data_IF_027109943084
#
_entry.id   IF_027109943084
#
_cell.length_a   1.000
_cell.length_b   1.000
_cell.length_c   1.000
_cell.angle_alpha   90.00
_cell.angle_beta   90.00
_cell.angle_gamma   90.00
#
_symmetry.space_group_name_H-M   'P 1'
#
loop_
_entity.id
_entity.type
_entity.pdbx_description
1 polymer ?
#
# COMPACT_ATOMS: atom_id res chain seq x y z
N UNK A 1 -36.14 -76.30 -64.30
CA UNK A 1 -36.75 -75.03 -64.01
C UNK A 1 -38.18 -75.44 -64.06
N UNK A 2 -38.77 -75.85 -62.81
CA UNK A 2 -40.28 -75.95 -63.04
C UNK A 2 -41.06 -74.59 -64.04
N UNK A 3 -41.87 -75.15 -65.17
CA UNK A 3 -42.57 -74.11 -65.18
C UNK A 3 -43.24 -73.49 -64.77
N UNK A 4 -43.87 -71.92 -64.37
CA UNK A 4 -44.45 -71.49 -63.36
C UNK A 4 -45.85 -71.44 -64.52
N UNK A 5 -46.72 -71.49 -63.75
CA UNK A 5 -48.21 -71.35 -64.76
C UNK A 5 -48.22 -69.78 -64.90
N UNK A 6 -49.28 -69.60 -65.32
CA UNK A 6 -49.44 -68.31 -66.47
C UNK A 6 -49.87 -67.55 -65.06
N UNK A 7 -51.02 -68.04 -64.20
CA UNK A 7 -51.56 -67.33 -62.83
C UNK A 7 -50.86 -67.02 -61.61
N UNK A 8 -49.41 -68.12 -61.14
CA UNK A 8 -48.63 -68.15 -60.55
C UNK A 8 -47.98 -66.92 -60.59
N UNK A 9 -47.49 -66.32 -62.15
CA UNK A 9 -46.97 -65.43 -62.52
C UNK A 9 -47.77 -64.22 -62.18
N UNK A 10 -48.67 -64.28 -62.25
CA UNK A 10 -49.52 -62.90 -62.42
C UNK A 10 -50.18 -62.66 -61.30
N UNK A 11 -50.04 -63.72 -59.79
CA UNK A 11 -50.07 -64.13 -58.43
C UNK A 11 -48.66 -62.60 -58.12
N UNK A 12 -47.64 -63.46 -58.63
CA UNK A 12 -46.53 -63.13 -58.38
C UNK A 12 -45.90 -61.73 -58.70
N UNK A 13 -46.31 -61.12 -60.03
CA UNK A 13 -46.19 -59.61 -60.72
C UNK A 13 -47.36 -58.66 -59.69
N UNK A 14 -48.27 -59.61 -59.10
CA UNK A 14 -48.96 -58.10 -58.16
C UNK A 14 -48.73 -58.53 -57.11
N UNK A 15 -47.91 -59.26 -56.41
CA UNK A 15 -47.80 -59.12 -55.24
C UNK A 15 -46.35 -58.12 -55.03
N UNK A 16 -45.62 -58.52 -56.16
CA UNK A 16 -44.52 -57.48 -55.94
C UNK A 16 -44.63 -55.81 -56.49
N UNK A 17 -46.02 -56.03 -57.22
CA UNK A 17 -46.46 -54.29 -57.52
C UNK A 17 -46.78 -53.58 -55.87
N UNK A 18 -47.79 -54.78 -55.02
CA UNK A 18 -47.99 -54.27 -53.60
C UNK A 18 -46.84 -54.03 -52.80
N UNK A 19 -46.23 -54.58 -52.43
CA UNK A 19 -44.67 -54.52 -51.88
C UNK A 19 -43.89 -53.42 -52.46
N UNK A 20 -43.80 -52.94 -53.91
CA UNK A 20 -43.09 -51.60 -54.41
C UNK A 20 -43.97 -50.58 -54.19
N UNK A 21 -45.28 -50.55 -54.40
CA UNK A 21 -46.39 -49.53 -53.33
C UNK A 21 -45.94 -49.48 -52.49
N UNK A 22 -45.66 -50.35 -51.11
CA UNK A 22 -45.91 -49.83 -49.71
C UNK A 22 -44.15 -49.39 -49.65
N UNK A 23 -43.50 -49.81 -50.38
CA UNK A 23 -42.07 -49.09 -50.34
C UNK A 23 -42.03 -47.48 -50.78
N UNK A 24 -42.83 -47.43 -51.56
CA UNK A 24 -43.10 -45.78 -52.11
C UNK A 24 -43.36 -45.11 -51.42
N UNK A 25 -44.63 -45.80 -50.18
CA UNK A 25 -45.56 -44.86 -49.24
C UNK A 25 -44.50 -44.79 -48.21
N UNK A 26 -43.57 -45.63 -47.81
CA UNK A 26 -42.25 -45.61 -46.81
C UNK A 26 -41.55 -44.17 -47.36
N UNK A 27 -40.82 -44.65 -48.54
CA UNK A 27 -40.11 -43.94 -48.86
C UNK A 27 -40.71 -41.86 -49.13
N UNK A 28 -41.63 -42.21 -49.20
CA UNK A 28 -42.36 -40.63 -49.32
C UNK A 28 -42.52 -40.36 -47.91
N UNK A 29 -42.55 -41.01 -47.04
CA UNK A 29 -42.90 -40.87 -45.29
C UNK A 29 -41.36 -40.04 -44.55
N UNK A 30 -40.55 -41.00 -44.95
CA UNK A 30 -39.12 -40.78 -44.67
C UNK A 30 -39.07 -39.70 -45.22
N UNK A 31 -38.91 -39.27 -46.65
CA UNK A 31 -38.62 -37.96 -47.42
C UNK A 31 -39.15 -36.70 -47.05
N UNK A 32 -40.58 -36.85 -46.25
CA UNK A 32 -41.35 -35.99 -45.40
C UNK A 32 -40.62 -35.50 -44.07
N UNK A 33 -40.24 -36.90 -43.42
CA UNK A 33 -39.78 -36.65 -42.06
C UNK A 33 -38.16 -35.57 -42.00
N UNK A 34 -37.34 -36.20 -43.37
CA UNK A 34 -36.46 -35.47 -43.30
C UNK A 34 -36.09 -34.25 -44.11
N UNK A 35 -37.45 -33.52 -44.41
CA UNK A 35 -37.84 -32.45 -45.13
C UNK A 35 -37.69 -31.48 -43.88
N UNK A 36 -38.81 -31.97 -43.09
CA UNK A 36 -38.52 -31.27 -41.25
C UNK A 36 -37.62 -31.19 -40.46
N UNK A 37 -36.99 -32.17 -40.83
CA UNK A 37 -35.65 -32.05 -40.02
C UNK A 37 -34.69 -31.43 -40.80
N UNK A 38 -34.56 -30.87 -42.12
CA UNK A 38 -33.91 -30.56 -42.61
C UNK A 38 -34.25 -28.89 -42.32
N UNK A 39 -35.41 -28.19 -42.22
CA UNK A 39 -35.90 -27.37 -42.09
C UNK A 39 -35.54 -26.78 -40.57
N UNK A 40 -35.65 -27.53 -39.78
CA UNK A 40 -35.51 -27.41 -38.43
C UNK A 40 -34.32 -27.42 -38.34
N UNK A 41 -33.22 -28.00 -38.85
CA UNK A 41 -31.80 -27.55 -38.58
C UNK A 41 -31.32 -26.51 -39.39
N UNK A 42 -31.86 -25.53 -40.68
CA UNK A 42 -31.68 -24.64 -41.30
C UNK A 42 -32.23 -23.68 -40.10
N UNK A 43 -33.09 -23.68 -39.42
CA UNK A 43 -33.86 -22.18 -38.65
C UNK A 43 -32.53 -22.56 -37.45
N UNK A 44 -32.04 -23.70 -37.19
CA UNK A 44 -31.22 -23.79 -35.86
C UNK A 44 -29.70 -22.97 -36.12
N UNK A 45 -29.44 -23.20 -37.56
CA UNK A 45 -28.18 -22.43 -37.88
C UNK A 45 -28.45 -21.17 -38.04
N UNK A 46 -29.34 -20.68 -38.75
CA UNK A 46 -29.88 -18.64 -38.71
C UNK A 46 -29.74 -18.45 -37.40
N UNK A 47 -30.05 -18.80 -36.43
CA UNK A 47 -30.44 -18.89 -34.73
C UNK A 47 -28.83 -18.45 -34.49
N UNK A 48 -27.64 -19.80 -34.53
CA UNK A 48 -26.39 -19.54 -34.23
C UNK A 48 -25.91 -18.76 -34.88
N UNK A 49 -26.35 -17.98 -36.14
CA UNK A 49 -25.08 -17.33 -36.69
C UNK A 49 -25.49 -15.78 -36.48
N UNK A 50 -27.05 -15.84 -35.91
CA UNK A 50 -27.25 -14.38 -35.23
C UNK A 50 -26.60 -14.51 -33.72
N UNK A 51 -26.06 -15.46 -33.40
CA UNK A 51 -25.47 -15.89 -31.44
C UNK A 51 -24.27 -15.57 -31.87
N UNK A 52 -23.75 -15.80 -33.24
CA UNK A 52 -22.06 -14.98 -33.63
C UNK A 52 -22.02 -14.03 -33.75
N UNK A 53 -22.85 -13.40 -34.30
CA UNK A 53 -22.97 -12.15 -34.75
C UNK A 53 -23.07 -11.07 -33.54
N UNK A 54 -23.83 -11.26 -32.82
CA UNK A 54 -23.27 -10.76 -31.39
C UNK A 54 -22.61 -10.78 -30.49
N UNK A 55 -21.70 -12.55 -30.51
CA UNK A 55 -20.20 -12.27 -30.08
C UNK A 55 -19.24 -11.50 -30.77
N UNK A 56 -19.24 -11.34 -31.99
CA UNK A 56 -18.48 -10.73 -32.51
C UNK A 56 -18.81 -9.26 -32.61
N UNK A 57 -19.88 -8.63 -32.39
CA UNK A 57 -19.85 -6.95 -32.23
C UNK A 57 -19.52 -6.75 -30.57
N UNK A 58 -19.78 -7.86 -29.32
CA UNK A 58 -19.08 -7.71 -28.34
C UNK A 58 -17.68 -7.54 -28.40
N UNK A 59 -16.94 -8.53 -28.89
CA UNK A 59 -15.59 -9.04 -29.20
C UNK A 59 -14.97 -7.03 -29.79
N UNK A 60 -16.03 -6.45 -30.82
CA UNK A 60 -15.29 -5.17 -31.22
C UNK A 60 -15.88 -4.49 -30.11
N UNK A 61 -16.71 -4.25 -28.92
CA UNK A 61 -17.27 -3.30 -28.26
C UNK A 61 -15.62 -3.33 -27.05
N UNK A 62 -15.59 -5.07 -26.74
CA UNK A 62 -14.37 -5.03 -25.64
C UNK A 62 -12.94 -4.60 -26.58
N UNK A 63 -12.96 -4.84 -27.34
CA UNK A 63 -11.36 -4.04 -27.81
C UNK A 63 -11.15 -2.28 -27.90
N UNK A 64 -12.61 -2.08 -28.07
CA UNK A 64 -12.96 -0.35 -28.04
C UNK A 64 -12.65 0.02 -26.67
N UNK A 65 -12.93 -0.84 -25.64
CA UNK A 65 -13.25 -0.61 -24.40
C UNK A 65 -11.41 -0.42 -23.46
N UNK A 66 -10.97 -1.78 -24.17
CA UNK A 66 -9.50 -1.80 -24.44
C UNK A 66 -8.37 -1.28 -24.77
N UNK A 67 -8.91 0.07 -25.63
CA UNK A 67 -8.34 1.08 -26.24
C UNK A 67 -8.38 2.65 -25.59
N UNK A 68 -9.53 2.72 -24.76
CA UNK A 68 -10.03 3.71 -24.39
C UNK A 68 -9.67 3.77 -23.14
N UNK A 69 -9.35 2.12 -22.54
CA UNK A 69 -8.71 2.22 -21.26
C UNK A 69 -7.06 2.48 -21.54
N UNK A 70 -6.31 1.77 -22.26
CA UNK A 70 -5.33 2.21 -22.70
C UNK A 70 -4.88 3.77 -23.12
N UNK A 71 -5.62 4.33 -23.23
CA UNK A 71 -5.14 5.74 -23.40
C UNK A 71 -5.71 6.77 -22.33
N UNK A 72 -6.56 6.47 -21.09
CA UNK A 72 -6.91 6.70 -19.96
C UNK A 72 -5.32 6.30 -19.51
N UNK A 73 -4.97 5.64 -19.31
CA UNK A 73 -3.95 5.21 -18.43
C UNK A 73 -2.45 5.96 -18.80
N UNK A 74 -2.58 5.65 -20.02
CA UNK A 74 -1.26 7.03 -21.16
C UNK A 74 -1.26 8.21 -20.51
N UNK A 75 -2.36 8.70 -20.33
CA UNK A 75 -2.58 9.90 -19.40
C UNK A 75 -3.00 10.52 -18.17
N UNK A 76 -2.54 8.98 -17.47
CA UNK A 76 -2.47 8.85 -16.34
C UNK A 76 -0.76 9.12 -16.02
N UNK A 77 -0.61 8.55 -16.84
CA UNK A 77 1.32 7.76 -16.64
C UNK A 77 1.89 9.29 -17.00
N UNK A 78 0.94 10.69 -17.96
CA UNK A 78 2.07 11.59 -17.83
C UNK A 78 1.56 12.70 -17.03
N UNK A 79 0.33 12.69 -16.32
CA UNK A 79 -0.18 13.25 -15.18
C UNK A 79 0.86 13.12 -13.89
N UNK A 80 1.96 12.41 -13.75
CA UNK A 80 3.07 12.32 -12.83
C UNK A 80 3.82 13.49 -13.46
N UNK A 81 3.69 14.58 -12.87
CA UNK A 81 4.26 15.79 -13.05
C UNK A 81 5.75 16.33 -12.18
N UNK A 82 5.98 15.06 -11.74
CA UNK A 82 7.25 15.35 -10.68
C UNK A 82 8.17 13.85 -10.68
N UNK A 83 7.70 12.41 -11.70
CA UNK A 83 8.44 11.84 -11.43
C UNK A 83 9.04 11.13 -12.51
N UNK A 84 10.80 11.45 -12.59
CA UNK A 84 11.48 11.17 -13.72
C UNK A 84 11.18 9.63 -13.53
N UNK A 85 10.16 8.93 -13.92
CA UNK A 85 9.59 7.43 -14.33
C UNK A 85 10.38 7.15 -15.56
N UNK A 86 11.64 6.10 -15.47
CA UNK A 86 12.24 5.71 -16.50
C UNK A 86 11.05 4.40 -17.07
N UNK A 87 9.70 5.01 -17.09
CA UNK A 87 9.23 3.84 -17.78
C UNK A 87 9.48 3.62 -19.56
N UNK A 88 10.30 3.00 -20.22
CA UNK A 88 10.26 2.61 -21.24
C UNK A 88 9.18 2.34 -22.03
N UNK A 89 9.16 3.11 -23.27
CA UNK A 89 8.32 3.28 -24.17
C UNK A 89 7.29 1.76 -24.10
N UNK A 90 6.15 2.10 -23.65
CA UNK A 90 5.54 0.44 -23.87
C UNK A 90 5.18 1.13 -25.30
N UNK A 91 5.46 -0.14 -26.23
CA UNK A 91 5.42 -0.69 -27.70
C UNK A 91 4.00 0.01 -27.81
N UNK A 92 3.21 0.63 -28.14
CA UNK A 92 1.82 0.74 -28.75
C UNK A 92 1.20 -0.57 -29.18
N UNK A 93 0.40 -1.31 -28.20
CA UNK A 93 0.12 -2.92 -28.89
C UNK A 93 -0.83 -2.35 -30.34
N UNK A 94 -1.47 -1.57 -30.65
CA UNK A 94 -1.59 -1.27 -32.08
C UNK A 94 -0.91 -1.18 -32.83
N UNK A 95 0.45 -1.43 -33.17
CA UNK A 95 1.79 -1.01 -34.47
C UNK A 95 1.39 -2.65 -34.34
N UNK A 96 1.43 -3.46 -33.52
CA UNK A 96 1.52 -5.13 -34.06
C UNK A 96 0.64 -5.61 -35.49
N UNK A 97 1.51 -6.53 -36.55
CA UNK A 97 1.21 -6.57 -38.19
C UNK A 97 -0.62 -7.15 -37.58
N UNK A 98 -0.12 -8.27 -36.84
CA UNK A 98 -1.35 -9.07 -36.04
C UNK A 98 -2.32 -8.18 -36.21
N UNK A 99 -2.61 -7.03 -35.35
CA UNK A 99 -3.15 -6.08 -34.95
C UNK A 99 -4.34 -5.52 -35.80
N UNK A 100 -3.30 -5.08 -36.72
CA UNK A 100 -3.68 -4.00 -37.86
C UNK A 100 -4.36 -4.58 -39.47
N UNK A 101 -3.87 -6.62 -38.75
CA UNK A 101 -4.70 -7.19 -40.04
C UNK A 101 -6.16 -7.67 -39.39
N UNK A 102 -6.34 -7.66 -38.15
CA UNK A 102 -7.97 -7.96 -37.51
C UNK A 102 -8.68 -6.42 -37.11
N UNK A 103 -7.86 -5.72 -36.78
CA UNK A 103 -8.85 -4.28 -36.48
C UNK A 103 -8.41 -2.95 -36.88
N UNK A 104 -7.29 -3.21 -38.05
CA UNK A 104 -7.42 -2.21 -38.75
C UNK A 104 -8.11 -1.88 -39.74
N UNK A 105 -9.05 -0.39 -39.88
CA UNK A 105 -9.63 -0.25 -41.08
C UNK A 105 -9.00 -0.83 -42.47
N UNK A 106 -9.25 -1.38 -42.95
CA UNK A 106 -8.95 -2.18 -43.88
C UNK A 106 -8.22 -1.12 -45.24
N UNK A 107 -6.94 -0.81 -45.31
CA UNK A 107 -6.50 0.10 -46.25
C UNK A 107 -5.32 -0.14 -46.52
N UNK A 108 -5.09 -2.42 -46.63
CA UNK A 108 -3.76 -2.76 -46.89
C UNK A 108 -4.37 -3.61 -48.62
N UNK A 109 -4.39 -3.13 -50.00
CA UNK A 109 -4.80 -3.70 -51.70
C UNK A 109 -4.34 -5.14 -51.03
N UNK A 110 -5.82 -6.15 -50.42
CA UNK A 110 -5.55 -7.58 -51.42
C UNK A 110 -6.43 -7.54 -52.13
N UNK A 111 -6.34 -7.22 -53.81
CA UNK A 111 -6.76 -7.86 -54.46
C UNK A 111 -7.22 -9.28 -55.31
N UNK A 112 -7.59 -10.14 -54.51
CA UNK A 112 -7.98 -11.67 -54.72
C UNK A 112 -9.02 -11.58 -53.55
N UNK A 113 -10.09 -11.47 -53.58
CA UNK A 113 -11.54 -12.37 -53.30
C UNK A 113 -12.59 -11.46 -53.48
N UNK A 114 -12.87 -10.92 -55.16
CA UNK A 114 -14.35 -10.60 -55.57
C UNK A 114 -15.23 -11.97 -55.12
N UNK A 115 -15.76 -11.97 -54.14
CA UNK A 115 -16.75 -12.66 -53.75
C UNK A 115 -18.55 -12.16 -54.66
N UNK A 116 -18.71 -12.60 -55.37
CA UNK A 116 -19.58 -12.13 -56.65
C UNK A 116 -20.97 -12.86 -55.61
N UNK A 117 -21.11 -12.22 -54.69
CA UNK A 117 -22.88 -12.09 -53.98
C UNK A 117 -23.00 -11.28 -54.49
N UNK A 118 -23.92 -11.11 -55.94
CA UNK A 118 -24.78 -9.97 -56.49
C UNK A 118 -25.92 -11.26 -56.47
N UNK A 119 -27.24 -10.38 -55.30
CA UNK A 119 -28.35 -10.90 -55.35
C UNK A 119 -28.95 -11.03 -56.88
N UNK A 120 -29.14 -12.91 -57.39
CA UNK A 120 -29.68 -12.72 -58.83
C UNK A 120 -30.97 -12.44 -58.49
N UNK A 121 -31.37 -11.56 -59.18
CA UNK A 121 -32.63 -10.38 -59.45
C UNK A 121 -33.85 -12.12 -60.38
N UNK A 122 -34.71 -11.90 -58.70
CA UNK A 122 -35.65 -13.07 -60.11
C UNK A 122 -37.01 -11.96 -60.68
N UNK A 123 -36.47 -11.91 -61.91
CA UNK A 123 -37.20 -11.75 -62.93
C UNK A 123 -38.20 -13.33 -63.71
N UNK A 124 -39.35 -12.62 -63.80
CA UNK A 124 -40.50 -13.69 -63.71
C UNK A 124 -39.97 -14.19 -65.57
N UNK A 125 -41.02 -15.21 -65.63
CA UNK A 125 -41.11 -15.53 -67.21
C UNK A 125 -39.90 -16.84 -67.60
N UNK A 126 -40.14 -17.94 -67.70
CA UNK A 126 -39.60 -18.91 -68.47
C UNK A 126 -40.07 -20.37 -67.82
N UNK A 127 -41.10 -21.06 -68.45
CA UNK A 127 -41.24 -21.95 -67.95
C UNK A 127 -40.05 -22.53 -68.89
N UNK A 128 -38.76 -23.48 -68.74
CA UNK A 128 -37.94 -24.21 -68.48
C UNK A 128 -38.45 -25.80 -68.04
N UNK A 129 -39.02 -25.93 -70.19
CA UNK A 129 -39.26 -27.11 -70.47
C UNK A 129 -37.85 -28.05 -70.60
N UNK A 130 -37.16 -28.44 -69.53
CA UNK A 130 -36.67 -29.50 -69.57
C UNK A 130 -37.45 -31.02 -70.55
N UNK A 131 -36.86 -30.86 -71.77
CA UNK A 131 -37.73 -32.32 -72.56
C UNK A 131 -36.82 -33.66 -72.17
N UNK A 132 -36.88 -34.10 -71.10
CA UNK A 132 -37.07 -35.48 -70.78
C UNK A 132 -37.83 -36.27 -71.72
N UNK A 133 -37.98 -37.34 -71.46
CA UNK A 133 -39.10 -38.16 -72.18
C UNK A 133 -40.42 -37.72 -70.95
N UNK A 134 -41.36 -37.73 -70.73
CA UNK A 134 -42.63 -37.16 -70.38
C UNK A 134 -43.49 -39.15 -70.38
N UNK A 135 -42.44 -39.41 -69.87
CA UNK A 135 -43.05 -40.99 -69.23
C UNK A 135 -42.77 -40.94 -67.71
N UNK A 136 -43.64 -41.38 -66.87
CA UNK A 136 -43.74 -41.11 -65.19
C UNK A 136 -42.31 -42.24 -64.90
N UNK A 137 -41.75 -42.07 -63.43
CA UNK A 137 -40.99 -42.36 -63.00
C UNK A 137 -40.99 -44.02 -63.25
N UNK A 138 -42.43 -44.62 -63.71
CA UNK A 138 -42.73 -45.97 -63.27
C UNK A 138 -42.89 -46.53 -65.02
N UNK A 139 -42.47 -47.44 -65.49
CA UNK A 139 -43.20 -47.79 -66.56
C UNK A 139 -44.41 -48.59 -66.50
N UNK A 140 -45.89 -48.24 -67.08
CA UNK A 140 -47.00 -49.12 -66.73
C UNK A 140 -46.90 -50.19 -67.62
N UNK A 141 -47.68 -51.02 -66.89
CA UNK A 141 -47.51 -52.37 -67.29
C UNK A 141 -49.09 -52.77 -67.19
N UNK A 142 -49.75 -53.15 -66.10
CA UNK A 142 -50.77 -52.61 -65.91
C UNK A 142 -51.96 -51.81 -65.88
N UNK A 143 -51.47 -50.94 -65.51
CA UNK A 143 -52.02 -49.38 -66.33
C UNK A 143 -53.21 -49.18 -64.96
N UNK A 144 -53.11 -50.03 -63.91
CA UNK A 144 -54.17 -49.99 -62.75
C UNK A 144 -53.93 -48.98 -61.84
N UNK A 145 -54.53 -48.53 -60.86
CA UNK A 145 -55.05 -47.05 -59.62
C UNK A 145 -53.19 -47.68 -59.04
N UNK A 146 -52.86 -48.63 -58.90
CA UNK A 146 -51.44 -48.99 -57.93
C UNK A 146 -50.44 -47.99 -58.72
N UNK A 147 -50.19 -48.55 -59.60
CA UNK A 147 -49.24 -48.01 -60.97
C UNK A 147 -49.14 -46.23 -60.78
N UNK A 148 -50.91 -45.83 -61.20
CA UNK A 148 -50.52 -44.34 -60.82
C UNK A 148 -50.31 -43.70 -59.51
N UNK A 149 -50.90 -44.32 -58.22
CA UNK A 149 -50.17 -43.77 -56.85
C UNK A 149 -48.78 -43.74 -56.75
N UNK A 150 -47.88 -45.15 -57.47
CA UNK A 150 -46.58 -45.00 -57.06
C UNK A 150 -45.58 -43.87 -57.82
N UNK A 151 -46.60 -43.88 -58.80
CA UNK A 151 -46.09 -42.64 -59.81
C UNK A 151 -45.86 -41.33 -59.14
N UNK A 152 -47.10 -41.17 -58.66
CA UNK A 152 -47.42 -39.77 -57.91
C UNK A 152 -46.61 -39.31 -56.70
N UNK A 153 -46.62 -41.09 -55.87
CA UNK A 153 -45.63 -41.20 -54.80
C UNK A 153 -43.80 -40.45 -54.90
N UNK A 154 -43.61 -41.37 -56.27
CA UNK A 154 -41.94 -40.97 -56.97
C UNK A 154 -42.04 -39.56 -57.14
N UNK A 155 -43.22 -39.13 -58.01
CA UNK A 155 -42.84 -37.76 -58.39
C UNK A 155 -42.81 -36.94 -57.13
N UNK A 156 -43.99 -36.84 -56.08
CA UNK A 156 -43.66 -36.60 -54.43
C UNK A 156 -42.54 -36.28 -53.65
N UNK A 157 -41.88 -37.29 -53.98
CA UNK A 157 -40.39 -37.90 -53.39
C UNK A 157 -39.59 -37.33 -54.19
N UNK A 158 -39.29 -37.10 -55.37
CA UNK A 158 -38.88 -36.14 -56.78
C UNK A 158 -38.36 -34.68 -55.86
N UNK A 159 -39.86 -34.46 -55.89
CA UNK A 159 -39.49 -32.83 -55.29
C UNK A 159 -38.93 -32.30 -54.08
N UNK A 160 -39.53 -33.29 -52.91
CA UNK A 160 -39.08 -33.13 -52.14
C UNK A 160 -37.55 -33.51 -51.70
N UNK A 161 -36.84 -34.40 -52.91
CA UNK A 161 -35.30 -34.75 -52.88
C UNK A 161 -34.97 -33.20 -53.48
N UNK A 162 -35.44 -32.52 -54.66
CA UNK A 162 -34.64 -31.33 -54.57
C UNK A 162 -34.97 -30.26 -53.53
N UNK A 163 -35.88 -30.16 -53.40
CA UNK A 163 -35.54 -29.18 -52.15
C UNK A 163 -34.87 -29.47 -50.92
N UNK A 164 -34.72 -30.75 -50.65
CA UNK A 164 -33.27 -31.41 -49.66
C UNK A 164 -31.88 -30.57 -50.25
N UNK A 165 -32.35 -30.76 -51.25
CA UNK A 165 -30.63 -30.73 -52.08
C UNK A 165 -30.53 -29.16 -51.94
N UNK A 166 -31.32 -28.86 -52.32
CA UNK A 166 -31.54 -26.76 -51.65
C UNK A 166 -31.19 -26.79 -50.66
N UNK A 167 -31.81 -27.06 -49.57
CA UNK A 167 -31.63 -26.97 -48.18
C UNK A 167 -29.85 -27.33 -47.58
N UNK A 168 -29.28 -28.45 -48.38
CA UNK A 168 -28.00 -29.06 -48.27
C UNK A 168 -27.39 -28.05 -48.42
N UNK A 169 -27.03 -27.33 -49.69
CA UNK A 169 -26.19 -26.48 -50.06
C UNK A 169 -26.76 -24.78 -49.84
N UNK A 170 -27.50 -24.93 -49.18
CA UNK A 170 -27.57 -23.42 -48.17
C UNK A 170 -27.08 -23.82 -46.65
N UNK A 171 -27.68 -24.84 -46.28
CA UNK A 171 -26.69 -24.91 -44.60
C UNK A 171 -25.48 -25.30 -45.21
N UNK A 172 -24.25 -25.89 -46.39
CA UNK A 172 -23.17 -25.99 -46.49
C UNK A 172 -22.59 -24.37 -46.74
N UNK A 173 -23.09 -23.62 -47.17
CA UNK A 173 -22.77 -22.06 -47.31
C UNK A 173 -22.95 -21.58 -46.12
N UNK A 174 -24.07 -21.51 -45.25
CA UNK A 174 -23.95 -20.94 -44.22
C UNK A 174 -22.83 -21.66 -42.73
N UNK A 175 -22.58 -23.06 -42.94
CA UNK A 175 -21.73 -23.59 -42.12
C UNK A 175 -20.21 -22.98 -42.78
N UNK A 176 -19.84 -23.11 -43.76
CA UNK A 176 -18.91 -22.35 -44.47
C UNK A 176 -18.82 -20.54 -44.04
N UNK A 177 -19.58 -19.84 -44.15
CA UNK A 177 -19.95 -18.81 -43.65
C UNK A 177 -19.17 -18.62 -41.92
N UNK A 178 -19.83 -19.21 -41.14
CA UNK A 178 -19.96 -19.79 -39.87
C UNK A 178 -18.56 -19.71 -39.34
N UNK A 179 -18.23 -20.67 -39.79
CA UNK A 179 -16.57 -21.44 -39.65
C UNK A 179 -15.78 -20.17 -39.87
N UNK A 180 -16.00 -19.30 -41.26
CA UNK A 180 -14.60 -18.66 -41.24
C UNK A 180 -15.27 -17.47 -40.32
N UNK A 181 -16.03 -16.88 -39.68
CA UNK A 181 -16.78 -15.42 -38.49
C UNK A 181 -15.82 -16.19 -37.12
N UNK A 182 -16.10 -17.73 -36.98
CA UNK A 182 -15.64 -18.44 -35.74
C UNK A 182 -13.90 -17.93 -35.82
N UNK A 183 -13.30 -17.73 -36.86
CA UNK A 183 -11.76 -18.31 -37.24
C UNK A 183 -11.47 -16.47 -36.69
N UNK A 184 -12.46 -15.45 -37.34
CA UNK A 184 -11.85 -14.44 -36.80
C UNK A 184 -12.48 -14.04 -35.56
N UNK A 185 -13.30 -14.23 -35.11
CA UNK A 185 -13.71 -14.31 -33.33
C UNK A 185 -12.50 -14.74 -32.79
N UNK A 186 -11.77 -15.93 -33.02
CA UNK A 186 -10.55 -16.59 -32.69
C UNK A 186 -9.41 -15.92 -32.02
N UNK A 187 -9.11 -15.46 -33.53
CA UNK A 187 -8.06 -14.18 -33.77
C UNK A 187 -8.45 -12.99 -32.77
N UNK A 188 -9.42 -12.52 -32.79
CA UNK A 188 -9.92 -11.21 -31.89
C UNK A 188 -9.52 -11.36 -30.49
N UNK A 189 -9.97 -12.84 -29.67
CA UNK A 189 -9.84 -12.89 -28.49
C UNK A 189 -8.27 -13.30 -28.22
N UNK A 190 -7.82 -13.96 -29.16
CA UNK A 190 -6.05 -14.39 -28.89
C UNK A 190 -5.25 -12.71 -28.90
N UNK A 191 -5.45 -11.94 -29.62
CA UNK A 191 -4.85 -10.63 -29.49
C UNK A 191 -5.62 -10.06 -28.18
N UNK A 192 -6.63 -9.69 -27.92
CA UNK A 192 -7.60 -9.27 -26.71
C UNK A 192 -6.73 -9.51 -25.24
N UNK A 193 -6.32 -11.08 -24.98
CA UNK A 193 -5.93 -12.25 -23.93
C UNK A 193 -4.03 -11.26 -23.99
N UNK A 194 -3.70 -10.67 -25.14
CA UNK A 194 -2.49 -10.37 -25.26
C UNK A 194 -2.12 -8.80 -24.81
N UNK A 195 -3.47 -8.29 -24.68
CA UNK A 195 -3.42 -7.03 -24.75
C UNK A 195 -3.74 -6.78 -22.88
N UNK A 196 -4.36 -7.38 -22.49
CA UNK A 196 -4.45 -7.70 -21.19
C UNK A 196 -3.10 -7.94 -20.27
N UNK A 197 -2.15 -8.75 -20.70
CA UNK A 197 -0.64 -8.72 -20.36
C UNK A 197 0.31 -7.60 -20.75
N UNK A 198 -0.58 -6.33 -21.01
CA UNK A 198 0.33 -5.17 -21.27
C UNK A 198 0.68 -4.55 -19.75
N UNK A 199 2.07 -4.23 -20.01
CA UNK A 199 2.65 -3.83 -18.77
C UNK A 199 2.21 -2.73 -17.97
N UNK A 200 1.56 -1.79 -18.62
CA UNK A 200 0.46 -1.28 -17.80
C UNK A 200 -0.15 -1.58 -16.86
N UNK A 201 -1.23 -2.85 -17.50
CA UNK A 201 -2.55 -3.40 -16.37
C UNK A 201 -1.22 -4.08 -14.89
N UNK A 202 -0.01 -4.79 -15.63
CA UNK A 202 0.72 -5.41 -14.14
C UNK A 202 1.26 -4.63 -13.41
N UNK A 203 1.52 -3.06 -13.91
CA UNK A 203 1.82 -2.25 -13.22
C UNK A 203 1.09 -1.19 -12.15
N UNK A 204 -0.07 -1.79 -12.47
CA UNK A 204 -1.94 -1.01 -11.82
C UNK A 204 -2.31 -2.41 -10.56
N UNK A 205 -1.60 -3.31 -10.65
CA UNK A 205 -1.68 -4.53 -9.76
C UNK A 205 -0.54 -4.24 -9.22
N UNK A 206 0.71 -4.09 -9.49
CA UNK A 206 1.58 -3.53 -8.24
C UNK A 206 1.46 -2.34 -7.31
N UNK A 207 0.93 -1.49 -7.68
CA UNK A 207 0.48 -0.15 -7.19
C UNK A 207 -0.44 -0.36 -6.34
N UNK A 208 -1.54 -1.37 -6.67
CA UNK A 208 -2.65 -1.62 -5.64
C UNK A 208 -1.87 -2.47 -4.69
N UNK A 209 -1.34 -3.53 -4.89
CA UNK A 209 -0.50 -4.15 -4.05
C UNK A 209 0.49 -3.14 -2.88
N UNK A 210 1.54 -1.99 -3.22
CA UNK A 210 1.63 -1.45 -2.93
C UNK A 210 0.87 -0.28 -1.69
N UNK A 211 -0.48 -0.04 -2.20
CA UNK A 211 -1.01 0.82 -1.34
C UNK A 211 -1.60 0.08 -0.27
N UNK A 212 -1.72 -1.41 -0.16
CA UNK A 212 -2.45 -1.87 0.55
C UNK A 212 -1.26 -2.12 1.56
N UNK A 213 -0.10 -2.85 0.87
CA UNK A 213 0.70 -2.81 2.31
C UNK A 213 1.56 -1.72 2.77
N UNK A 214 1.42 -0.12 2.09
CA UNK A 214 1.33 0.81 2.71
C UNK A 214 0.64 1.38 4.22
N UNK A 215 -0.28 0.75 3.61
CA UNK A 215 -1.85 0.99 5.00
C UNK A 215 -1.77 -0.01 5.76
N UNK A 216 -0.89 -1.20 5.96
CA UNK A 216 -0.35 -2.41 7.04
C UNK A 216 0.17 -1.68 7.69
N UNK A 217 1.13 -1.39 6.54
CA UNK A 217 2.66 -0.54 7.59
C UNK A 217 1.86 0.47 8.68
N UNK A 218 1.46 1.07 8.02
CA UNK A 218 0.50 2.70 9.13
C UNK A 218 -0.31 2.13 10.19
N UNK A 219 -0.81 0.61 9.91
CA UNK A 219 -1.88 0.41 10.97
C UNK A 219 -0.74 -0.17 11.93
N UNK A 220 0.34 -1.08 11.78
CA UNK A 220 1.44 -1.82 12.63
C UNK A 220 2.03 -0.52 13.02
N UNK A 221 2.42 0.24 12.59
CA UNK A 221 2.82 1.30 12.94
C UNK A 221 2.78 2.46 14.31
N UNK A 222 0.94 2.58 14.34
CA UNK A 222 0.34 3.07 15.33
C UNK A 222 -0.12 2.35 16.55
N UNK A 223 -0.01 0.76 16.11
CA UNK A 223 -0.22 -0.61 17.02
C UNK A 223 1.12 -0.50 17.93
N UNK A 224 2.50 -0.12 17.73
CA UNK A 224 3.84 0.07 18.30
C UNK A 224 3.58 1.24 18.66
N UNK A 225 3.38 2.47 18.45
CA UNK A 225 3.26 3.80 19.14
C UNK A 225 2.34 3.53 20.32
N UNK A 226 0.62 2.79 20.31
CA UNK A 226 0.14 2.54 21.29
C UNK A 226 1.43 1.63 22.57
N UNK A 227 1.56 0.45 22.21
CA UNK A 227 2.43 -0.69 23.14
C UNK A 227 3.60 0.55 23.94
N UNK A 228 3.95 1.27 23.14
CA UNK A 228 4.93 2.08 23.62
C UNK A 228 4.43 3.07 24.70
N UNK A 229 3.40 3.78 24.20
CA UNK A 229 2.94 5.34 25.30
C UNK A 229 2.33 3.91 26.66
N UNK A 230 1.94 2.58 26.29
CA UNK A 230 1.59 1.18 27.48
C UNK A 230 2.18 1.09 28.40
N UNK A 231 3.54 1.18 27.60
CA UNK A 231 4.74 0.70 28.57
C UNK A 231 5.18 1.82 29.60
N UNK A 232 5.61 3.02 28.30
CA UNK A 232 5.50 4.04 29.41
C UNK A 232 4.76 4.83 30.32
N UNK A 233 3.77 4.46 30.24
CA UNK A 233 3.01 4.83 31.59
C UNK A 233 2.78 3.67 31.83
N UNK A 234 3.24 2.66 31.86
CA UNK A 234 2.84 1.67 33.10
C UNK A 234 3.04 1.79 34.27
N UNK A 235 4.14 2.39 34.83
CA UNK A 235 3.99 2.68 36.29
C UNK A 235 3.35 3.75 36.62
N UNK A 236 2.39 3.87 36.19
CA UNK A 236 1.10 4.82 36.91
C UNK A 236 -0.69 4.14 36.66
N UNK A 237 -0.39 3.50 35.03
CA UNK A 237 -1.54 2.43 35.28
C UNK A 237 -1.52 1.46 35.62
N UNK A 238 -0.69 0.66 35.28
CA UNK A 238 -0.78 -0.88 35.72
C UNK A 238 -0.76 -1.09 37.18
N UNK A 239 -1.80 -2.28 37.41
CA UNK A 239 -2.14 -2.81 38.97
C UNK A 239 -0.86 -2.92 39.65
N UNK A 240 0.28 -3.67 39.20
CA UNK A 240 1.34 -4.08 39.83
C UNK A 240 2.35 -3.26 40.56
N UNK A 241 2.68 -2.19 39.67
CA UNK A 241 3.45 -1.34 40.04
C UNK A 241 2.41 0.37 41.36
N UNK A 242 1.42 0.00 40.83
CA UNK A 242 0.66 0.97 41.30
C UNK A 242 0.28 0.68 43.17
N UNK A 243 0.14 -0.75 43.26
CA UNK A 243 0.25 -1.63 44.42
C UNK A 243 1.40 -1.63 45.28
N UNK A 244 2.77 -1.76 44.58
CA UNK A 244 3.35 -1.78 44.69
C UNK A 244 4.13 -0.16 45.65
N UNK A 245 3.40 0.87 45.05
CA UNK A 245 3.73 2.46 45.37
C UNK A 245 2.62 2.81 46.62
N UNK A 246 1.46 1.95 46.47
CA UNK A 246 0.10 1.96 47.75
C UNK A 246 0.51 1.22 49.19
N UNK A 247 1.67 0.06 48.82
CA UNK A 247 2.32 -0.72 50.33
C UNK A 247 3.12 0.23 50.77
N UNK A 248 4.19 0.93 49.76
CA UNK A 248 5.19 1.24 50.46
C UNK A 248 4.36 2.66 51.61
N UNK A 249 3.62 3.68 50.96
CA UNK A 249 2.83 4.55 51.10
C UNK A 249 2.02 3.82 52.87
N UNK A 250 1.45 3.06 52.49
CA UNK A 250 0.69 2.65 54.15
C UNK A 250 2.11 2.01 54.89
N UNK A 251 2.83 1.62 54.69
CA UNK A 251 4.04 1.11 55.09
C UNK A 251 4.64 2.67 56.38
N UNK A 252 4.63 3.66 55.43
CA UNK A 252 4.95 5.04 55.50
C UNK A 252 3.69 5.11 56.74
N UNK A 253 2.50 5.61 56.40
CA UNK A 253 1.43 5.63 57.39
C UNK A 253 1.21 5.17 58.81
N UNK A 254 1.69 3.54 58.67
CA UNK A 254 1.79 2.78 60.17
C UNK A 254 3.02 3.41 61.05
N UNK A 255 3.88 3.38 60.33
CA UNK A 255 5.18 3.91 60.99
C UNK A 255 5.28 5.52 61.83
N UNK A 256 4.46 6.61 60.81
CA UNK A 256 4.05 8.12 60.96
C UNK A 256 3.20 7.34 62.47
N UNK A 257 2.28 6.75 62.44
CA UNK A 257 1.07 6.61 63.75
C UNK A 257 1.46 6.03 64.52
N UNK A 258 2.96 5.20 64.54
CA UNK A 258 3.32 4.19 65.79
C UNK A 258 4.20 5.56 66.24
N UNK A 259 4.86 6.39 65.55
CA UNK A 259 5.82 7.57 66.00
C UNK A 259 4.75 8.62 66.82
N UNK A 260 3.78 8.69 66.32
CA UNK A 260 2.86 9.98 66.82
C UNK A 260 2.33 9.63 68.35
N UNK A 261 1.96 7.92 68.29
CA UNK A 261 1.69 7.30 69.66
C UNK A 261 2.94 7.52 70.22
N UNK A 262 4.28 7.06 70.37
CA UNK A 262 5.11 7.45 71.24
C UNK A 262 5.31 8.78 71.72
N UNK A 263 5.30 9.70 70.86
CA UNK A 263 4.96 11.16 71.44
C UNK A 263 3.77 11.73 72.12
N UNK A 264 2.94 10.79 72.32
CA UNK A 264 2.00 11.38 72.74
C UNK A 264 2.12 10.26 74.37
N UNK A 265 2.78 9.08 74.52
CA UNK A 265 3.23 8.28 75.49
C UNK A 265 4.07 9.28 76.03
N UNK A 266 4.66 9.60 75.17
CA UNK A 266 6.38 10.52 76.00
C UNK A 266 5.71 11.93 76.82
N UNK A 267 5.09 12.61 76.24
CA UNK A 267 4.56 13.44 76.49
C UNK A 267 3.75 13.77 78.28
N UNK A 268 2.90 12.21 77.56
CA UNK A 268 2.15 12.07 79.09
C UNK A 268 3.31 11.81 80.80
N UNK A 269 3.81 10.85 79.86
CA UNK A 269 5.20 10.86 80.93
C UNK A 269 6.08 11.57 81.23
N UNK A 270 6.61 12.73 80.70
CA UNK A 270 6.90 13.88 80.91
C UNK A 270 6.12 15.23 82.02
N UNK A 271 4.41 15.23 81.59
CA UNK A 271 3.84 15.89 82.25
C UNK A 271 3.44 15.42 83.53
N UNK A 272 3.87 13.82 84.32
CA UNK A 272 3.70 13.86 85.31
C UNK A 272 5.06 14.21 86.29
N UNK A 273 4.62 14.80 87.32
CA UNK A 273 5.43 15.70 88.27
C UNK A 273 6.30 14.72 88.78
N UNK A 274 7.74 14.86 88.62
CA UNK A 274 8.58 14.32 89.42
C UNK A 274 9.19 14.61 90.57
N UNK A 275 8.11 15.81 91.43
CA UNK A 275 8.85 15.78 92.50
C UNK A 275 7.55 16.08 93.22
N UNK A 276 7.37 15.82 94.38
CA UNK A 276 6.04 16.28 95.62
C UNK A 276 6.27 17.41 95.67
N UNK A 277 5.25 18.40 95.68
CA UNK A 277 4.62 19.87 96.05
C UNK A 277 5.64 20.54 96.87
N UNK A 278 5.60 19.28 97.89
CA UNK A 278 6.65 19.88 99.20
C UNK A 278 7.70 18.97 99.83
N UNK A 279 8.56 19.68 100.24
CA UNK A 279 9.93 18.84 100.54
C UNK A 279 9.56 19.64 102.22
N UNK A 280 9.19 18.86 103.18
CA UNK A 280 9.02 19.02 104.32
C UNK A 280 10.54 19.09 104.96
N UNK A 281 10.93 20.34 105.11
CA UNK A 281 11.91 20.61 105.89
C UNK A 281 12.08 20.75 106.90
N UNK A 282 12.60 20.60 108.19
CA UNK A 282 12.47 20.31 109.74
C UNK A 282 12.58 21.68 109.98
N UNK A 283 11.73 22.19 110.92
CA UNK A 283 12.13 23.68 111.22
C UNK A 283 13.20 24.42 111.84
N UNK A 284 13.79 23.49 112.36
CA UNK A 284 15.43 23.91 112.36
C UNK A 284 16.25 23.90 112.01
N UNK A 285 16.21 23.68 110.38
CA UNK A 285 16.98 23.84 109.52
C UNK A 285 16.70 24.87 108.14
N UNK A 286 15.33 25.69 109.08
CA UNK A 286 14.95 26.89 107.62
C UNK A 286 16.01 27.88 107.60
N UNK A 287 16.63 28.36 108.74
CA UNK A 287 17.49 29.22 108.96
C UNK A 287 18.86 28.86 108.09
N UNK A 288 19.39 27.64 108.43
CA UNK A 288 20.40 27.31 107.58
C UNK A 288 20.37 27.19 105.63
N UNK A 289 19.17 26.70 105.83
CA UNK A 289 18.50 26.70 104.05
C UNK A 289 18.84 28.06 103.57
N UNK A 290 17.68 28.83 104.42
CA UNK A 290 17.82 30.03 104.13
C UNK A 290 18.84 31.02 103.80
N UNK A 291 19.79 31.43 104.54
CA UNK A 291 20.98 31.60 104.60
C UNK A 291 22.13 31.18 103.31
N UNK A 292 22.58 29.54 103.36
CA UNK A 292 23.05 28.67 101.97
C UNK A 292 22.17 29.37 100.59
N UNK A 293 20.71 29.52 100.79
CA UNK A 293 20.12 30.11 99.46
C UNK A 293 20.21 31.37 99.13
N UNK A 294 20.05 32.45 100.39
CA UNK A 294 20.82 33.66 100.12
C UNK A 294 22.75 33.47 99.43
N UNK A 295 23.33 33.31 100.05
CA UNK A 295 24.75 32.98 99.74
C UNK A 295 24.83 32.52 98.09
N UNK A 296 23.70 31.46 97.91
CA UNK A 296 23.63 30.76 96.52
C UNK A 296 23.54 31.62 95.63
N UNK A 297 22.37 32.67 96.07
CA UNK A 297 21.40 33.91 95.10
C UNK A 297 22.85 34.94 94.78
N UNK A 298 23.08 35.17 95.54
CA UNK A 298 23.93 35.97 96.10
C UNK A 298 25.81 36.06 95.34
N UNK A 299 26.08 34.46 95.36
CA UNK A 299 26.94 33.86 93.98
C UNK A 299 26.71 34.30 92.75
N UNK A 300 25.55 33.69 92.46
CA UNK A 300 25.09 33.92 91.27
C UNK A 300 24.49 35.46 90.57
N UNK A 301 24.40 36.29 91.22
CA UNK A 301 24.60 37.21 90.96
C UNK A 301 26.12 38.24 90.61
N UNK A 302 26.97 37.78 91.37
CA UNK A 302 28.67 38.16 91.41
C UNK A 302 29.22 37.48 90.04
N UNK A 303 28.28 36.54 89.67
CA UNK A 303 29.62 35.71 88.82
C UNK A 303 29.66 36.21 87.14
N UNK A 304 28.46 36.92 87.03
CA UNK A 304 28.14 37.67 85.88
C UNK A 304 29.42 38.89 85.40
N UNK A 305 29.65 39.33 86.36
CA UNK A 305 30.65 40.87 86.78
C UNK A 305 31.99 39.97 86.86
N UNK A 306 32.64 39.01 87.47
CA UNK A 306 33.31 38.16 87.26
C UNK A 306 34.18 37.84 86.34
N UNK A 307 33.15 37.17 85.12
CA UNK A 307 33.01 36.63 83.93
C UNK A 307 33.45 38.06 82.49
N UNK A 308 33.05 39.20 83.61
CA UNK A 308 32.79 40.70 82.30
C UNK A 308 34.63 40.82 82.67
N UNK A 309 34.74 40.73 84.07
CA UNK A 309 36.20 41.14 84.44
C UNK A 309 37.43 40.08 83.52
N UNK A 310 37.14 39.06 83.37
CA UNK A 310 37.93 38.17 81.93
C UNK A 310 37.67 38.79 80.91
N UNK A 311 36.62 39.08 80.18
CA UNK A 311 36.19 39.60 78.86
C UNK A 311 37.18 41.05 78.78
N UNK A 312 37.98 41.87 79.62
CA UNK A 312 38.31 42.83 79.53
C UNK A 312 39.99 42.81 79.16
N UNK A 313 40.60 41.92 79.35
CA UNK A 313 41.50 41.02 78.87
C UNK A 313 42.09 41.66 77.71
N UNK A 314 43.33 42.54 77.23
CA UNK A 314 43.73 42.67 76.13
C UNK A 314 43.97 41.79 74.92
N UNK A 315 42.99 41.40 73.82
CA UNK A 315 43.14 40.39 72.65
C UNK A 315 44.21 40.57 72.03
N UNK A 316 45.24 39.94 71.43
CA UNK A 316 46.38 39.62 70.95
C UNK A 316 45.85 39.52 69.76
N UNK A 317 44.63 39.26 68.98
CA UNK A 317 44.50 39.39 67.80
C UNK A 317 44.64 40.28 66.94
N UNK A 318 44.25 41.76 67.73
CA UNK A 318 43.84 43.33 67.22
C UNK A 318 45.44 43.71 66.98
N UNK A 319 46.54 43.48 67.71
CA UNK A 319 47.68 43.80 67.47
C UNK A 319 47.91 42.95 66.35
N UNK A 320 47.87 41.70 65.59
CA UNK A 320 48.43 40.80 64.80
C UNK A 320 47.49 41.06 63.64
N UNK A 321 46.23 41.81 63.39
CA UNK A 321 45.39 42.42 62.09
C UNK A 321 45.96 43.85 62.12
N UNK A 322 46.69 44.28 63.06
CA UNK A 322 47.59 45.71 62.62
C UNK A 322 48.81 45.55 61.91
N UNK A 323 49.91 44.51 62.39
CA UNK A 323 50.62 43.92 61.41
C UNK A 323 50.58 43.57 60.17
N UNK A 324 49.51 42.70 60.31
CA UNK A 324 49.33 41.88 58.73
C UNK A 324 49.29 43.25 57.65
N UNK A 325 48.14 44.48 58.03
CA UNK A 325 48.20 45.80 57.29
C UNK A 325 49.50 46.58 57.31
N UNK A 326 50.65 46.60 58.10
CA UNK A 326 51.74 46.66 57.59
C UNK A 326 52.71 46.27 56.68
N UNK A 327 52.22 44.98 56.87
CA UNK A 327 53.18 43.77 56.34
C UNK A 327 52.63 44.11 54.64
N UNK A 328 51.60 44.00 54.11
CA UNK A 328 51.09 44.44 53.13
C UNK A 328 51.67 45.18 53.07
N UNK A 329 51.71 46.69 53.23
CA UNK A 329 52.27 47.75 53.20
C UNK A 329 53.57 48.10 52.41
N UNK A 330 54.39 47.53 53.22
CA UNK A 330 55.79 47.20 53.05
C UNK A 330 55.44 46.44 51.60
N UNK A 331 55.02 45.24 51.14
CA UNK A 331 55.30 44.20 49.96
C UNK A 331 54.90 45.08 48.94
N UNK A 332 53.87 46.28 49.31
CA UNK A 332 53.87 47.15 47.73
C UNK A 332 54.77 48.28 47.59
N UNK A 333 55.55 48.56 48.34
CA UNK A 333 57.04 49.86 48.43
C UNK A 333 57.90 48.79 48.06
N UNK A 334 58.13 47.62 48.43
CA UNK A 334 58.80 46.75 47.77
C UNK A 334 58.82 46.23 46.24
N UNK A 335 57.43 46.45 45.86
CA UNK A 335 57.16 45.72 44.26
C UNK A 335 57.63 47.31 43.72
N UNK A 336 56.97 48.42 43.97
CA UNK A 336 57.31 49.36 43.25
C UNK A 336 59.01 49.95 43.24
N UNK A 337 59.70 49.74 44.01
CA UNK A 337 61.40 50.18 44.08
C UNK A 337 62.08 48.70 43.22
N UNK A 338 61.16 47.84 42.72
CA UNK A 338 61.75 46.66 41.61
C UNK A 338 61.31 47.26 40.40
N UNK A 339 60.28 48.00 40.26
CA UNK A 339 59.72 48.30 39.15
C UNK A 339 60.89 49.66 38.72
N UNK A 340 60.91 50.54 39.58
CA UNK A 340 61.79 51.58 39.32
C UNK A 340 63.14 51.35 39.04
N UNK A 341 64.11 50.31 39.34
CA UNK A 341 65.21 49.31 39.34
C UNK A 341 64.98 48.97 37.78
N UNK A 342 63.80 48.51 38.00
CA UNK A 342 63.68 48.04 36.18
C UNK A 342 63.99 48.48 35.08
N UNK A 343 63.39 50.33 35.59
CA UNK A 343 62.93 51.25 34.59
C UNK A 343 64.76 51.71 34.67
N UNK A 344 65.71 52.30 35.35
CA UNK A 344 66.56 52.70 35.49
C UNK A 344 67.73 51.84 34.92
N UNK A 345 67.40 50.39 34.58
CA UNK A 345 68.41 49.48 34.00
C UNK A 345 68.14 49.38 32.75
N UNK A 346 66.95 50.01 32.27
CA UNK A 346 66.28 49.74 30.76
C UNK A 346 67.31 51.14 30.40
N UNK A 347 66.67 51.89 31.27
CA UNK A 347 67.64 53.17 30.84
C UNK A 347 68.87 53.80 30.67
N UNK A 348 69.58 52.87 31.25
CA UNK A 348 71.15 52.83 31.19
C UNK A 348 71.38 51.53 30.18
N UNK A 349 70.67 50.92 30.00
CA UNK A 349 71.02 50.03 28.41
C UNK A 349 70.95 51.24 27.23
N UNK A 350 69.58 51.98 26.97
CA UNK A 350 68.96 53.12 26.00
C UNK A 350 70.69 53.79 26.09
N UNK A 351 71.02 53.86 26.93
CA UNK A 351 72.61 54.96 27.25
C UNK A 351 73.42 54.60 26.46
N UNK A 352 73.98 53.24 26.71
CA UNK A 352 75.01 52.27 25.63
C UNK A 352 74.54 52.43 24.56
N UNK A 353 73.48 52.07 23.94
CA UNK A 353 73.25 52.22 22.49
C UNK A 353 73.80 53.06 21.82
N UNK A 354 73.39 54.51 22.69
CA UNK A 354 73.50 55.98 22.54
C UNK A 354 75.02 56.36 22.06
N UNK A 355 75.99 55.91 23.18
CA UNK A 355 77.17 55.90 22.67
C UNK A 355 78.03 55.34 22.03
N UNK A 356 77.30 53.99 21.44
CA UNK A 356 77.88 52.94 20.56
C UNK A 356 77.67 53.73 18.93
N UNK A 357 76.28 54.66 18.82
CA UNK A 357 76.30 55.70 17.53
C UNK A 357 77.00 56.66 17.47
N UNK A 358 77.57 57.63 18.80
CA UNK A 358 77.95 58.58 18.55
C UNK A 358 79.43 58.57 18.01
N UNK A 359 80.25 57.48 18.26
CA UNK A 359 81.56 57.91 18.51
C UNK A 359 81.87 57.28 17.18
N UNK A 360 81.05 57.08 15.80
CA UNK A 360 81.19 57.14 14.65
C UNK A 360 81.28 58.45 14.16
N UNK A 361 80.53 59.65 14.44
CA UNK A 361 80.59 60.84 13.35
C UNK A 361 80.70 61.73 14.23
N UNK A 362 81.89 62.55 15.04
CA UNK A 362 82.25 63.47 15.25
C UNK A 362 83.64 63.71 15.56
N UNK A 363 84.29 63.46 14.88
CA UNK A 363 85.94 64.22 14.78
C UNK A 363 85.78 65.42 13.77
N UNK A 364 85.78 66.50 14.16
CA UNK A 364 85.85 68.01 13.99
C UNK A 364 85.63 68.90 14.81
N UNK A 365 86.83 69.63 15.61
CA UNK A 365 87.07 71.07 15.85
C UNK A 365 86.06 71.64 16.81
N UNK A 366 86.61 72.36 17.56
CA UNK A 366 88.26 72.83 18.22
C UNK A 366 87.84 73.96 19.23
N UNK A 367 88.84 73.99 20.24
CA UNK A 367 89.30 74.56 21.38
C UNK A 367 88.88 76.61 21.42
N UNK A 368 87.71 76.30 22.90
CA UNK A 368 88.28 77.95 23.71
C UNK A 368 87.56 78.08 24.80
N UNK A 369 88.80 78.01 26.12
CA UNK A 369 88.43 78.80 26.91
C UNK A 369 88.87 80.43 26.84
N UNK A 370 88.22 81.28 27.92
CA UNK A 370 88.66 81.15 29.44
C UNK A 370 87.41 82.01 30.31
N UNK A 371 88.05 81.83 31.77
CA UNK A 371 88.00 82.88 33.30
C UNK A 371 87.69 84.01 32.81
N UNK A 372 86.50 84.63 34.07
CA UNK A 372 86.87 85.78 35.16
C UNK A 372 85.88 85.26 35.93
#
# INVERSE_FOLDING_TARGET
MAELTPEEIQLRANQVTDESLESTRRILGLAIESQDVGIKTITMLDEQGEQLNRIEEGMDQINKDMREAEKTLTELNKCCGLCVCPCNRTKNFESSRAYKSTWGDGMENSADHVVSMQPRSVNHQQPQTSGGPSGGYITRITNDAREDEMDENLAQVGNILGNLKNMALDMGNEIDAQNKQIDRINVKETLDLTCKKAPCFVKFSEMEQITNIQAEINQKKLETEILQLEKETADITHPFYLSKKCQIFQDMNRHLEAVLKEKRTLRQRLMKPRCQENLPIKAPFHKCVVELLTEAVTFIEKLESHLQNLRSIPQTPSIMKNMDTALTKTEVLVTDLEELTEQILKWRELQKGVHSDSICNTVELDFSFPLT
#
